data_IF_087779282155
#
_entry.id   IF_087779282155
#
_cell.length_a   1.000
_cell.length_b   1.000
_cell.length_c   1.000
_cell.angle_alpha   90.00
_cell.angle_beta   90.00
_cell.angle_gamma   90.00
#
_symmetry.space_group_name_H-M   'P 1'
#
loop_
_entity.id
_entity.type
_entity.pdbx_description
1 polymer ?
#
# COMPACT_ATOMS: atom_id res chain seq x y z
N UNK A 1 -11.79 10.62 -2.40
CA UNK A 1 -12.10 11.10 -3.34
C UNK A 1 -10.90 12.08 -4.25
N UNK A 2 -10.44 12.04 -5.24
CA UNK A 2 -9.73 12.59 -6.55
C UNK A 2 -10.38 14.43 -6.50
N UNK A 3 -9.76 14.88 -6.78
CA UNK A 3 -9.79 16.42 -7.17
C UNK A 3 -11.07 16.98 -8.11
N UNK A 4 -11.57 16.06 -9.31
CA UNK A 4 -12.01 15.98 -10.10
C UNK A 4 -13.13 15.42 -9.99
N UNK A 5 -13.37 14.72 -8.77
CA UNK A 5 -14.61 14.26 -7.77
C UNK A 5 -14.88 12.73 -8.34
N UNK A 6 -13.76 11.99 -8.98
CA UNK A 6 -13.50 10.06 -8.87
C UNK A 6 -13.25 9.39 -7.58
N UNK A 7 -13.58 8.21 -8.04
CA UNK A 7 -13.47 7.77 -6.73
C UNK A 7 -12.13 6.99 -6.93
N UNK A 8 -11.10 5.99 -6.18
CA UNK A 8 -10.38 5.58 -6.12
C UNK A 8 -10.31 4.44 -5.29
N UNK A 9 -9.93 2.87 -5.62
CA UNK A 9 -10.08 1.70 -4.42
C UNK A 9 -8.79 1.01 -4.72
N UNK A 10 -8.52 0.06 -3.46
CA UNK A 10 -7.40 -0.32 -3.46
C UNK A 10 -8.43 -1.66 -3.66
N UNK A 11 -7.99 -2.71 -4.26
CA UNK A 11 -8.27 -4.32 -4.37
C UNK A 11 -6.94 -5.64 -3.53
N UNK A 12 -7.77 -6.04 -2.45
CA UNK A 12 -6.73 -6.46 -2.03
C UNK A 12 -6.79 -8.27 -2.78
N UNK A 13 -7.60 -8.79 -3.80
CA UNK A 13 -7.19 -9.79 -4.12
C UNK A 13 -6.29 -9.74 -5.56
N UNK A 14 -6.05 -8.92 -6.66
CA UNK A 14 -5.59 -8.37 -7.15
C UNK A 14 -4.50 -7.48 -7.22
N UNK A 15 -3.93 -6.78 -6.18
CA UNK A 15 -3.29 -6.01 -5.74
C UNK A 15 -3.62 -4.74 -7.25
N UNK A 16 -4.76 -4.10 -7.15
CA UNK A 16 -4.75 -3.68 -8.39
C UNK A 16 -5.14 -2.02 -7.63
N UNK A 17 -5.53 -1.08 -8.25
CA UNK A 17 -6.10 0.31 -8.59
C UNK A 17 -7.01 0.17 -9.55
N UNK A 18 -8.96 0.38 -8.89
CA UNK A 18 -9.60 0.94 -9.44
C UNK A 18 -9.90 1.95 -9.21
N UNK A 19 -10.66 2.90 -10.32
CA UNK A 19 -10.79 4.46 -10.80
C UNK A 19 -12.56 4.29 -11.48
N UNK A 20 -13.26 5.20 -10.49
CA UNK A 20 -14.53 4.99 -10.64
C UNK A 20 -15.00 6.74 -10.79
N UNK A 21 -16.32 6.88 -11.49
CA UNK A 21 -16.88 7.85 -11.38
C UNK A 21 -17.71 8.02 -9.64
N UNK A 22 -18.44 9.66 -9.72
CA UNK A 22 -19.26 9.03 -8.12
C UNK A 22 -20.36 8.80 -7.87
N UNK A 23 -20.89 8.15 -9.07
CA UNK A 23 -22.20 6.70 -9.60
C UNK A 23 -21.35 5.30 -8.96
N UNK A 24 -19.83 5.23 -8.67
CA UNK A 24 -19.25 3.76 -8.84
C UNK A 24 -19.25 3.29 -9.94
N UNK A 25 -19.64 3.84 -11.53
CA UNK A 25 -19.07 3.32 -12.91
C UNK A 25 -17.59 3.64 -12.91
N UNK A 26 -17.19 2.40 -13.05
CA UNK A 26 -15.70 2.11 -13.27
C UNK A 26 -15.07 2.79 -14.52
N UNK A 27 -14.47 3.21 -14.37
CA UNK A 27 -13.77 4.30 -15.68
C UNK A 27 -12.76 3.81 -16.94
N UNK A 28 -11.80 2.71 -16.34
CA UNK A 28 -10.95 2.20 -17.21
C UNK A 28 -10.46 0.72 -16.36
N UNK A 29 -9.90 0.14 -16.98
CA UNK A 29 -9.47 -0.95 -16.66
C UNK A 29 -8.48 -0.99 -15.46
N UNK A 30 -8.67 -2.23 -14.02
CA UNK A 30 -7.68 -2.35 -13.09
C UNK A 30 -6.26 -1.43 -13.05
N UNK A 31 -5.74 -0.49 -12.82
CA UNK A 31 -3.96 -0.59 -12.51
C UNK A 31 -3.31 -1.32 -11.45
N UNK A 32 -2.62 -2.36 -12.02
CA UNK A 32 -1.80 -3.50 -10.88
C UNK A 32 -0.96 -2.43 -10.56
N UNK A 33 -0.38 -2.89 -9.64
CA UNK A 33 0.64 -2.77 -9.17
C UNK A 33 2.08 -2.91 -9.24
N UNK A 34 2.98 -2.56 -9.23
CA UNK A 34 4.23 -2.92 -10.47
C UNK A 34 5.24 -3.98 -9.49
N UNK A 35 5.73 -4.67 -10.36
CA UNK A 35 6.34 -6.10 -9.70
C UNK A 35 5.17 -6.77 -9.08
N UNK A 36 4.29 -6.48 -8.57
CA UNK A 36 3.32 -7.34 -7.49
C UNK A 36 2.45 -8.73 -8.17
N UNK A 37 1.96 -9.46 -8.21
CA UNK A 37 1.06 -10.66 -8.14
C UNK A 37 0.82 -11.59 -7.90
N UNK A 38 -0.55 -11.33 -7.09
CA UNK A 38 -1.45 -12.14 -6.43
C UNK A 38 -1.71 -13.60 -6.99
N UNK A 39 -2.13 -14.23 -6.37
CA UNK A 39 -2.49 -15.95 -7.32
C UNK A 39 -3.80 -15.18 -8.51
N UNK A 40 -4.72 -14.71 -7.69
CA UNK A 40 -6.08 -14.20 -8.76
C UNK A 40 -5.72 -13.12 -9.68
N UNK A 41 -4.60 -12.90 -9.87
CA UNK A 41 -4.54 -11.40 -10.77
C UNK A 41 -4.62 -11.99 -12.34
N UNK A 42 -5.50 -11.61 -13.08
CA UNK A 42 -5.56 -12.25 -13.85
C UNK A 42 -5.03 -11.42 -15.77
N UNK A 43 -4.30 -10.42 -15.16
CA UNK A 43 -3.65 -9.15 -15.84
C UNK A 43 -1.99 -9.67 -16.27
N UNK A 44 -1.69 -10.18 -15.72
CA UNK A 44 -0.14 -10.63 -15.91
C UNK A 44 0.40 -12.00 -16.17
N UNK A 45 -0.71 -12.49 -17.15
CA UNK A 45 -0.30 -14.63 -16.57
C UNK A 45 1.60 -14.75 -16.92
N UNK A 46 2.15 -14.48 -17.25
CA UNK A 46 3.76 -14.22 -17.09
C UNK A 46 4.38 -13.96 -16.23
N UNK A 47 4.12 -12.52 -15.27
CA UNK A 47 4.55 -12.81 -14.00
C UNK A 47 4.53 -13.37 -12.95
N UNK A 48 5.22 -14.16 -12.55
CA UNK A 48 5.01 -15.06 -10.97
C UNK A 48 4.50 -14.41 -10.20
N UNK A 49 3.97 -15.25 -9.56
CA UNK A 49 2.96 -15.02 -8.08
C UNK A 49 4.25 -14.92 -6.93
N UNK A 50 4.18 -13.31 -6.24
CA UNK A 50 4.99 -13.27 -5.47
C UNK A 50 4.16 -12.29 -4.40
N UNK A 51 2.95 -12.57 -4.33
CA UNK A 51 2.08 -11.81 -3.06
C UNK A 51 1.12 -13.08 -2.78
N UNK A 52 1.00 -13.29 -1.39
CA UNK A 52 -0.47 -14.26 -1.01
C UNK A 52 -1.67 -14.04 -1.56
N UNK A 53 -2.52 -14.57 -1.55
CA UNK A 53 -3.83 -13.98 -2.04
C UNK A 53 -4.11 -13.38 -0.26
N UNK A 54 -5.43 -12.66 -0.95
CA UNK A 54 -6.03 -11.47 0.09
C UNK A 54 -5.05 -11.06 1.14
N UNK A 55 -3.78 -9.97 -0.07
CA UNK A 55 -3.17 -9.43 0.84
C UNK A 55 -2.67 -7.89 -0.10
N UNK A 56 -3.62 -7.59 -0.89
CA UNK A 56 -3.13 -6.83 -1.68
C UNK A 56 -3.00 -5.41 -1.39
N UNK A 57 -3.37 -4.45 -1.97
CA UNK A 57 -4.29 -3.02 -1.45
C UNK A 57 -5.26 -3.06 -0.22
N UNK A 58 -4.93 -3.14 0.85
CA UNK A 58 -5.86 -2.74 2.12
C UNK A 58 -5.92 -1.36 1.92
N UNK A 59 -4.75 -0.29 2.93
CA UNK A 59 -4.59 0.55 3.60
C UNK A 59 -4.32 1.65 1.89
N UNK A 60 -5.13 2.65 2.01
CA UNK A 60 -4.40 3.51 0.96
C UNK A 60 -4.62 5.22 1.23
N UNK A 61 -3.78 5.90 1.12
CA UNK A 61 -3.92 6.98 1.63
C UNK A 61 -3.72 8.14 0.71
N UNK A 62 -4.48 8.90 0.56
CA UNK A 62 -4.42 10.36 -0.61
C UNK A 62 -3.85 11.54 0.00
N UNK A 63 -2.50 11.83 -0.65
CA UNK A 63 -1.44 13.28 -0.27
C UNK A 63 -2.58 14.54 0.08
N UNK A 64 -2.36 15.55 0.78
CA UNK A 64 -3.04 16.42 1.19
C UNK A 64 -3.08 17.34 0.39
N UNK A 65 -2.83 17.79 -0.65
CA UNK A 65 -2.48 18.04 -1.86
C UNK A 65 -3.29 17.57 -3.16
N UNK A 66 -3.80 16.49 -2.91
CA UNK A 66 -4.62 15.36 -4.11
C UNK A 66 -4.08 14.77 -5.20
N UNK A 67 -3.30 14.90 -5.04
CA UNK A 67 -2.10 14.73 -6.09
C UNK A 67 -1.53 13.34 -6.73
N UNK A 68 -1.40 12.78 -5.48
CA UNK A 68 -0.64 11.19 -5.10
C UNK A 68 -2.31 10.70 -4.24
N UNK A 69 -1.89 9.22 -5.11
CA UNK A 69 -2.14 8.23 -4.00
C UNK A 69 -1.42 7.34 -3.34
N UNK A 70 -1.54 6.98 -2.44
CA UNK A 70 -0.45 6.33 -1.81
C UNK A 70 -1.23 4.49 -1.24
N UNK A 71 -1.11 3.57 -2.01
CA UNK A 71 -1.63 2.32 -2.20
C UNK A 71 -0.43 1.38 -1.30
N UNK A 72 -1.10 0.61 -0.44
CA UNK A 72 0.02 -0.13 0.67
C UNK A 72 -0.68 -1.74 0.75
N UNK A 73 0.33 -2.76 0.54
CA UNK A 73 0.22 -3.96 0.31
C UNK A 73 -0.07 -4.03 1.75
N UNK A 74 -1.08 -4.55 2.42
CA UNK A 74 -1.57 -5.61 3.90
C UNK A 74 -0.20 -6.18 4.03
N UNK A 75 0.32 -6.86 3.51
CA UNK A 75 1.21 -8.34 3.60
C UNK A 75 2.74 -7.84 2.80
N UNK A 76 3.49 -8.63 3.25
CA UNK A 76 4.94 -8.54 2.98
C UNK A 76 4.92 -9.43 1.85
N UNK A 77 6.02 -9.19 0.46
CA UNK A 77 6.09 -10.31 -0.20
C UNK A 77 6.75 -11.59 -0.20
N UNK A 78 6.18 -12.84 -0.85
CA UNK A 78 6.79 -14.09 -0.96
C UNK A 78 8.20 -14.17 -0.16
N UNK A 79 8.81 -14.56 0.56
CA UNK A 79 10.10 -14.55 1.05
C UNK A 79 10.87 -13.84 1.46
N UNK A 80 10.53 -12.42 1.51
CA UNK A 80 10.73 -10.71 2.43
C UNK A 80 10.55 -10.97 3.57
N UNK A 81 10.47 -10.29 4.85
CA UNK A 81 10.65 -10.35 6.06
C UNK A 81 9.12 -10.01 6.24
N UNK A 82 8.64 -10.48 7.05
CA UNK A 82 7.25 -10.45 7.30
C UNK A 82 6.84 -9.12 7.43
N UNK A 83 7.57 -8.40 8.39
CA UNK A 83 7.09 -7.00 8.60
C UNK A 83 7.45 -5.95 8.07
N UNK A 84 8.26 -6.40 6.31
CA UNK A 84 8.68 -5.26 5.29
C UNK A 84 7.01 -5.26 5.08
N UNK A 85 6.66 -4.21 4.40
CA UNK A 85 5.56 -4.18 3.52
C UNK A 85 5.55 -2.64 2.88
N UNK A 86 5.32 -2.93 1.74
CA UNK A 86 5.46 -1.88 0.49
C UNK A 86 4.55 -0.70 0.44
N UNK A 87 4.76 0.73 0.27
CA UNK A 87 4.22 1.87 0.03
C UNK A 87 4.13 2.14 -1.24
N UNK A 88 3.14 2.43 -2.44
CA UNK A 88 3.45 2.69 -3.49
C UNK A 88 3.07 4.38 -4.07
N UNK A 89 3.68 5.08 -4.92
CA UNK A 89 3.20 5.94 -5.28
C UNK A 89 2.56 6.24 -6.92
N UNK A 90 1.19 6.47 -6.33
CA UNK A 90 0.75 6.64 -7.87
C UNK A 90 -0.12 7.92 -8.62
N UNK A 91 0.62 8.84 -9.24
CA UNK A 91 0.15 10.60 -9.70
C UNK A 91 -0.95 10.20 -10.52
N UNK A 92 -2.22 11.19 -10.14
CA UNK A 92 -3.16 11.08 -10.27
C UNK A 92 -3.17 12.01 -11.09
N UNK A 93 -2.39 12.54 -11.79
CA UNK A 93 -2.34 13.34 -13.12
C UNK A 93 -1.81 12.63 -14.24
N UNK A 94 -1.20 12.22 -13.90
CA UNK A 94 -0.30 11.74 -15.16
C UNK A 94 -1.01 9.61 -15.51
N UNK A 95 -2.06 9.29 -14.27
CA UNK A 95 -2.70 8.34 -14.62
C UNK A 95 -1.67 7.17 -14.16
N UNK A 96 -0.64 7.04 -13.69
CA UNK A 96 0.77 6.55 -14.18
C UNK A 96 1.28 5.97 -12.40
N UNK A 97 1.67 5.10 -11.99
CA UNK A 97 2.67 4.63 -11.04
C UNK A 97 4.11 5.58 -10.89
N UNK A 98 4.40 6.80 -10.23
CA UNK A 98 6.14 6.43 -10.33
C UNK A 98 6.76 5.73 -9.43
N UNK A 99 8.04 6.19 -9.83
CA UNK A 99 9.28 5.07 -9.70
C UNK A 99 9.67 5.03 -8.21
N UNK A 100 8.72 5.98 -7.49
CA UNK A 100 8.68 5.75 -5.84
C UNK A 100 8.45 4.73 -5.26
N UNK A 101 9.07 3.88 -4.14
CA UNK A 101 8.44 3.28 -3.50
C UNK A 101 8.58 2.93 -2.18
N UNK A 102 8.01 3.24 -1.16
CA UNK A 102 8.48 2.91 0.39
C UNK A 102 8.47 1.83 1.05
N UNK A 103 9.36 0.88 2.06
CA UNK A 103 9.13 0.55 2.86
C UNK A 103 8.88 0.80 4.25
N UNK A 104 7.68 0.38 4.89
CA UNK A 104 7.13 0.55 6.06
C UNK A 104 7.35 -0.78 7.19
N UNK A 105 8.25 -0.51 8.08
CA UNK A 105 8.56 -2.05 8.77
C UNK A 105 7.08 -1.73 10.20
N UNK A 106 6.70 -2.72 10.10
CA UNK A 106 5.37 -2.79 11.28
C UNK A 106 6.23 -3.98 12.29
N UNK A 107 5.72 -3.47 13.35
CA UNK A 107 6.16 -3.72 15.07
C UNK A 107 6.87 -4.91 15.08
N UNK A 108 7.09 -5.39 16.20
CA UNK A 108 6.97 -6.78 16.35
C UNK A 108 6.41 -7.09 17.06
N UNK A 109 5.48 -8.26 16.36
CA UNK A 109 4.04 -9.22 16.96
C UNK A 109 4.62 -9.66 18.03
N UNK A 110 3.52 -9.55 19.27
CA UNK A 110 3.55 -10.49 20.04
C UNK A 110 2.22 -11.13 20.85
N UNK A 111 2.21 -12.59 20.84
CA UNK A 111 3.30 -13.53 20.43
C UNK A 111 4.37 -13.66 19.46
N UNK A 112 5.54 -13.26 18.96
CA UNK A 112 6.07 -13.62 17.87
C UNK A 112 5.52 -14.26 17.01
N UNK A 113 4.97 -15.62 16.71
CA UNK A 113 3.86 -16.13 16.03
C UNK A 113 3.07 -15.57 15.01
N UNK A 114 2.30 -14.28 15.77
CA UNK A 114 1.55 -13.83 14.84
C UNK A 114 2.57 -12.55 13.85
N UNK A 115 1.49 -12.09 12.56
CA UNK A 115 1.87 -11.16 11.74
C UNK A 115 0.84 -9.98 12.07
N UNK A 116 1.47 -8.69 11.96
CA UNK A 116 1.11 -7.21 12.05
C UNK A 116 1.08 -7.35 10.94
N UNK A 117 -0.14 -6.92 10.13
CA UNK A 117 -0.21 -6.35 9.06
C UNK A 117 -1.20 -5.17 8.79
N UNK A 118 -0.67 -4.19 7.57
CA UNK A 118 -1.60 -2.73 7.36
C UNK A 118 -3.02 -2.90 7.31
N UNK A 119 -4.26 -2.50 7.99
CA UNK A 119 -5.36 -2.22 7.93
C UNK A 119 -5.98 -1.22 7.40
N UNK A 120 -5.30 0.10 7.53
CA UNK A 120 -5.62 1.49 7.21
C UNK A 120 -4.28 2.69 6.80
N UNK A 121 -4.90 3.42 6.18
CA UNK A 121 -3.42 4.37 6.01
C UNK A 121 -4.00 5.99 5.81
N UNK A 122 -3.67 6.64 6.32
CA UNK A 122 -3.91 8.37 6.49
C UNK A 122 -2.96 8.68 5.99
N UNK A 123 -3.01 10.41 5.50
CA UNK A 123 -1.94 11.04 4.85
C UNK A 123 -2.28 12.52 6.38
N UNK A 124 -0.97 12.38 7.41
CA UNK A 124 -1.11 13.63 7.87
C UNK A 124 -0.73 15.12 7.42
N UNK A 125 0.54 14.98 6.48
CA UNK A 125 0.63 15.83 5.66
C UNK A 125 1.39 15.54 4.79
N UNK A 126 2.21 16.51 4.25
CA UNK A 126 3.08 15.70 2.77
C UNK A 126 4.26 14.89 3.23
N UNK A 127 4.72 14.83 4.03
CA UNK A 127 5.55 13.60 4.40
C UNK A 127 5.64 12.57 5.34
N UNK A 128 4.30 12.39 6.20
CA UNK A 128 3.90 12.06 7.11
C UNK A 128 2.45 11.24 6.60
N UNK A 129 2.52 9.90 6.89
CA UNK A 129 1.49 8.71 6.83
C UNK A 129 1.10 8.27 8.40
N UNK A 130 0.05 8.55 8.95
CA UNK A 130 -0.59 7.66 9.82
C UNK A 130 -0.90 6.33 9.54
N UNK A 131 -0.23 5.14 9.85
CA UNK A 131 -1.01 3.57 9.50
C UNK A 131 -1.25 2.89 10.57
N UNK A 132 -2.38 2.38 10.34
CA UNK A 132 -2.98 1.14 11.68
C UNK A 132 -2.51 -0.05 11.16
N UNK A 133 -2.40 -0.73 11.97
CA UNK A 133 -1.80 -1.96 12.04
C UNK A 133 -2.64 -2.77 12.63
N UNK A 134 -2.85 -3.72 12.21
CA UNK A 134 -3.83 -4.98 12.88
C UNK A 134 -3.11 -6.60 13.52
N UNK A 135 -3.03 -7.18 14.33
CA UNK A 135 -3.66 -8.54 14.22
C UNK A 135 -4.76 -9.57 13.84
N UNK A 136 -4.50 -10.68 13.66
CA UNK A 136 -5.88 -11.43 13.30
C UNK A 136 -6.09 -12.07 14.72
N UNK A 137 -6.37 -11.39 15.85
CA UNK A 137 -6.85 -11.91 16.83
C UNK A 137 -8.31 -10.82 17.32
N UNK A 138 -9.67 -11.77 16.26
CA UNK A 138 -10.00 -11.49 17.10
C UNK A 138 -11.38 -11.92 17.66
N UNK A 139 -11.35 -11.27 18.73
CA UNK A 139 -12.46 -11.24 20.02
C UNK A 139 -12.12 -11.94 21.28
N UNK A 140 -10.60 -12.20 21.25
CA UNK A 140 -9.68 -12.74 21.92
C UNK A 140 -9.24 -11.71 22.94
N UNK A 141 -10.17 -11.30 24.31
CA UNK A 141 -9.08 -10.42 24.91
C UNK A 141 -7.17 -10.97 25.49
N UNK A 142 -6.41 -9.82 24.99
CA UNK A 142 -5.16 -10.47 25.22
C UNK A 142 -5.47 -10.49 27.15
N UNK A 143 -4.72 -11.08 27.59
CA UNK A 143 -4.33 -11.18 29.02
C UNK A 143 -3.82 -10.39 29.48
N UNK A 144 -3.51 -8.57 28.98
CA UNK A 144 -3.12 -7.58 28.80
C UNK A 144 -3.40 -6.37 27.87
N UNK A 145 -4.02 -5.80 28.44
CA UNK A 145 -4.63 -4.16 27.85
C UNK A 145 -3.46 -3.91 27.15
N UNK A 146 -3.68 -4.34 25.72
CA UNK A 146 -3.03 -3.68 24.78
C UNK A 146 -4.13 -2.60 24.42
N UNK A 147 -3.88 -1.54 23.80
CA UNK A 147 -4.35 -0.53 23.26
C UNK A 147 -4.15 -1.28 21.31
N UNK A 148 -5.27 -0.90 20.68
CA UNK A 148 -4.52 -0.58 18.90
C UNK A 148 -3.82 0.38 19.42
N UNK A 149 -2.42 0.48 19.46
CA UNK A 149 -1.00 0.85 19.12
C UNK A 149 -1.54 1.77 17.50
N UNK A 150 -2.14 3.23 18.09
CA UNK A 150 -1.91 3.47 16.61
C UNK A 150 -0.14 4.44 16.71
N UNK A 151 0.41 3.28 15.88
CA UNK A 151 1.50 3.72 16.08
C UNK A 151 2.21 4.18 14.77
N UNK A 152 2.96 5.34 15.30
CA UNK A 152 4.11 5.80 14.45
C UNK A 152 3.88 6.48 12.79
N UNK A 153 3.72 7.90 12.80
CA UNK A 153 3.74 8.80 11.26
C UNK A 153 5.16 8.29 11.17
N UNK A 154 5.02 7.27 9.93
CA UNK A 154 6.26 7.04 9.10
C UNK A 154 6.83 8.24 8.05
N UNK A 155 7.62 8.63 8.29
CA UNK A 155 8.50 9.52 7.52
C UNK A 155 8.36 9.45 5.94
N UNK A 156 7.46 9.87 4.70
CA UNK A 156 8.41 9.70 3.61
C UNK A 156 10.07 10.31 3.63
N UNK A 157 11.03 9.83 3.16
CA UNK A 157 12.15 10.46 2.98
C UNK A 157 11.82 11.08 1.16
N UNK A 158 12.28 12.59 1.70
CA UNK A 158 12.36 13.05 0.26
C UNK A 158 13.42 12.55 -0.82
N UNK A 159 13.12 11.85 -1.42
CA UNK A 159 14.55 11.20 -2.14
C UNK A 159 14.82 12.69 -2.52
N UNK A 160 16.62 12.60 -2.21
CA UNK A 160 17.54 13.61 -2.99
C UNK A 160 17.45 13.06 -4.51
N UNK A 161 17.65 13.82 -5.24
CA UNK A 161 17.54 13.82 -6.49
C UNK A 161 18.88 13.65 -6.87
N UNK A 162 19.66 12.50 -6.65
CA UNK A 162 20.72 11.61 -7.73
C UNK A 162 20.92 11.76 -8.63
N UNK A 163 21.17 12.92 -9.92
CA UNK A 163 21.48 12.46 -10.98
C UNK A 163 21.93 11.13 -11.38
N UNK A 164 21.49 10.40 -12.14
CA UNK A 164 22.20 9.43 -12.35
C UNK A 164 22.95 9.61 -13.47
N UNK A 165 24.59 9.46 -13.68
CA UNK A 165 24.86 10.24 -14.84
C UNK A 165 25.21 8.92 -16.06
N UNK A 166 24.51 8.79 -17.17
CA UNK A 166 24.39 8.32 -18.01
C UNK A 166 26.01 8.07 -18.58
N UNK A 167 26.54 6.54 -18.47
CA UNK A 167 28.03 6.48 -18.75
C UNK A 167 27.54 5.72 -19.99
N UNK A 168 27.54 6.28 -21.84
CA UNK A 168 27.65 6.30 -22.80
C UNK A 168 29.27 5.32 -22.65
N UNK A 169 28.95 3.94 -23.33
CA UNK A 169 30.53 3.49 -23.46
C UNK A 169 29.68 1.81 -25.01
#
# INVERSE_FOLDING_TARGET
>A
MARDGTWWFGDEFGPFLLHTDATGKVLEAPIPLPGVKAPKDPTRPEQPVNLRSSSGCEGMAISKDRRHLYPSLERSLNGEDARKHYIYEFDLRSGQYTDERWTYRADLPVPPEQEHVIGDMTALDQNRLLVIERDFLQGRRPSSPRSSSLTSAGRIPRASCSSVRRSTS
#
